data_IF_737418157666
#
_entry.id   IF_737418157666
#
_cell.length_a   1.000
_cell.length_b   1.000
_cell.length_c   1.000
_cell.angle_alpha   90.00
_cell.angle_beta   90.00
_cell.angle_gamma   90.00
#
_symmetry.space_group_name_H-M   'P 1'
#
loop_
_entity.id
_entity.type
_entity.pdbx_description
1 polymer ?
#
# COMPACT_ATOMS: atom_id res chain seq x y z
N UNK A 1 -16.87 10.34 47.91
CA UNK A 1 -17.12 10.41 46.04
C UNK A 1 -16.31 9.74 44.97
N UNK A 2 -16.49 8.47 44.86
CA UNK A 2 -15.59 8.08 43.80
C UNK A 2 -15.38 9.00 42.31
N UNK A 3 -14.01 9.15 42.52
CA UNK A 3 -13.61 9.72 40.96
C UNK A 3 -13.75 8.74 39.93
N UNK A 4 -14.19 8.73 38.78
CA UNK A 4 -14.84 8.41 37.54
C UNK A 4 -13.71 8.94 36.81
N UNK A 5 -12.75 7.88 36.74
CA UNK A 5 -11.04 8.24 35.31
C UNK A 5 -12.25 7.63 33.93
N UNK A 6 -12.54 8.72 33.11
CA UNK A 6 -12.40 8.05 32.07
C UNK A 6 -11.55 7.78 31.27
N UNK A 7 -10.62 6.73 31.14
CA UNK A 7 -9.42 6.65 30.21
C UNK A 7 -11.02 6.51 28.61
N UNK A 8 -9.92 7.40 28.19
CA UNK A 8 -10.81 7.83 26.48
C UNK A 8 -9.29 6.96 25.84
N UNK A 9 -9.68 5.83 25.49
CA UNK A 9 -8.76 5.11 24.45
C UNK A 9 -8.80 5.87 23.29
N UNK A 10 -7.80 6.65 22.11
CA UNK A 10 -7.81 7.04 21.06
C UNK A 10 -7.41 5.75 20.65
N UNK A 11 -8.28 4.95 20.40
CA UNK A 11 -8.17 3.86 19.04
C UNK A 11 -7.50 4.72 18.09
N UNK A 12 -6.43 4.49 17.59
CA UNK A 12 -5.43 5.20 16.17
C UNK A 12 -6.87 4.42 15.20
N UNK A 13 -7.30 4.81 14.76
CA UNK A 13 -8.00 4.48 13.55
C UNK A 13 -7.17 4.11 12.46
N UNK A 14 -7.31 2.68 11.90
CA UNK A 14 -6.64 2.58 10.53
C UNK A 14 -6.87 3.48 9.50
N UNK A 15 -5.93 4.06 8.90
CA UNK A 15 -5.89 5.28 8.17
C UNK A 15 -5.38 4.49 6.85
N UNK A 16 -6.08 4.73 5.85
CA UNK A 16 -5.95 4.41 4.47
C UNK A 16 -6.68 5.63 3.15
N UNK A 17 -5.28 5.57 2.23
CA UNK A 17 -6.13 6.42 0.77
C UNK A 17 -6.47 5.42 -0.01
N UNK A 18 -7.53 6.30 -1.33
CA UNK A 18 -7.74 5.73 -2.61
C UNK A 18 -6.77 5.56 -3.60
N UNK A 19 -5.87 4.93 -4.47
CA UNK A 19 -4.85 5.26 -5.17
C UNK A 19 -5.53 6.03 -6.42
N UNK A 20 -5.01 7.41 -6.95
CA UNK A 20 -5.58 7.78 -8.02
C UNK A 20 -7.03 8.83 -7.39
N UNK A 21 -7.24 8.76 -5.88
CA UNK A 21 -7.94 9.50 -5.80
C UNK A 21 -7.93 10.61 -4.48
N UNK A 22 -8.85 11.77 -4.42
CA UNK A 22 -7.85 12.91 -3.51
C UNK A 22 -9.35 12.93 -2.75
N UNK A 23 -8.75 13.92 -1.78
CA UNK A 23 -10.02 14.00 -1.04
C UNK A 23 -9.62 15.26 -0.22
N UNK A 24 -10.43 16.37 0.20
CA UNK A 24 -10.77 18.17 0.84
C UNK A 24 -9.10 18.08 1.61
N UNK A 25 -9.09 16.60 2.60
CA UNK A 25 -7.62 16.54 3.28
C UNK A 25 -6.53 16.13 3.20
N UNK A 26 -6.48 15.61 2.11
CA UNK A 26 -5.17 15.41 1.38
C UNK A 26 -4.29 16.61 0.09
N UNK A 27 -2.98 16.41 0.90
CA UNK A 27 -1.86 17.54 -0.10
C UNK A 27 -2.10 16.64 -1.28
N UNK A 28 -2.81 17.56 -2.31
CA UNK A 28 -2.69 16.80 -3.92
C UNK A 28 -1.72 18.01 -4.52
N UNK A 29 -1.01 17.29 -5.36
CA UNK A 29 -0.03 18.42 -6.26
C UNK A 29 0.30 17.42 -7.66
N UNK A 30 -0.14 18.33 -8.92
CA UNK A 30 -0.40 17.91 -10.01
C UNK A 30 0.62 18.53 -10.51
N UNK A 31 1.85 18.18 -11.37
CA UNK A 31 3.10 18.39 -11.88
C UNK A 31 3.11 18.96 -13.24
N UNK A 32 2.66 20.13 -13.36
CA UNK A 32 2.72 21.00 -14.83
C UNK A 32 3.45 21.89 -15.36
N UNK A 33 4.66 21.23 -16.11
CA UNK A 33 4.15 19.79 -16.98
C UNK A 33 4.29 18.84 -16.22
N UNK A 34 4.39 17.32 -16.55
CA UNK A 34 4.94 15.97 -15.60
C UNK A 34 6.10 15.96 -15.70
N UNK A 35 6.67 15.52 -14.77
CA UNK A 35 8.02 15.66 -14.74
C UNK A 35 8.56 14.20 -15.44
N UNK A 36 9.59 14.02 -16.40
CA UNK A 36 10.19 13.35 -17.05
C UNK A 36 11.66 12.99 -16.44
N UNK A 37 11.76 11.93 -15.49
CA UNK A 37 13.32 11.60 -15.43
C UNK A 37 13.82 10.85 -16.44
N UNK A 38 15.42 11.11 -16.85
CA UNK A 38 15.96 10.45 -18.11
C UNK A 38 17.43 9.79 -17.71
N UNK A 39 17.54 8.58 -17.75
CA UNK A 39 18.92 8.36 -17.83
C UNK A 39 19.37 8.36 -19.00
N UNK A 40 20.33 9.53 -19.81
CA UNK A 40 20.43 9.06 -21.41
C UNK A 40 21.26 8.08 -21.52
N UNK A 41 20.95 7.79 -22.40
CA UNK A 41 21.92 6.10 -23.05
C UNK A 41 23.28 6.47 -23.32
N UNK A 42 24.16 5.70 -23.42
CA UNK A 42 25.41 6.41 -24.09
C UNK A 42 26.60 7.42 -23.18
N UNK A 43 25.81 7.24 -21.86
CA UNK A 43 26.59 8.02 -21.05
C UNK A 43 26.90 7.24 -19.84
N UNK A 44 28.30 6.93 -19.28
CA UNK A 44 28.44 6.31 -18.44
C UNK A 44 28.27 6.71 -16.97
N UNK A 45 26.74 6.15 -16.39
CA UNK A 45 27.01 6.77 -15.00
C UNK A 45 25.60 7.76 -15.23
N UNK A 46 24.57 7.88 -16.06
CA UNK A 46 23.69 9.04 -16.29
C UNK A 46 22.49 8.73 -15.23
N UNK A 47 22.41 9.70 -14.42
CA UNK A 47 21.32 9.15 -13.77
C UNK A 47 20.51 10.91 -13.81
N UNK A 48 18.63 10.88 -13.11
CA UNK A 48 18.30 12.23 -12.85
C UNK A 48 17.42 11.41 -11.76
N UNK A 49 16.94 12.72 -10.62
CA UNK A 49 16.66 12.31 -9.45
C UNK A 49 15.52 14.04 -9.34
N UNK A 50 13.94 13.29 -8.59
CA UNK A 50 13.49 14.07 -7.98
C UNK A 50 12.71 13.77 -6.88
N UNK A 51 12.95 15.03 -6.13
CA UNK A 51 12.83 14.86 -4.67
C UNK A 51 11.22 15.59 -4.05
N UNK A 52 10.56 15.03 -3.52
CA UNK A 52 9.13 14.96 -3.15
C UNK A 52 9.10 15.24 -1.68
N UNK A 53 8.49 16.42 -1.49
CA UNK A 53 7.67 16.96 0.27
C UNK A 53 6.62 16.56 -0.47
N UNK A 54 6.18 15.19 0.42
CA UNK A 54 4.71 15.15 0.20
C UNK A 54 3.97 15.65 1.43
N UNK A 55 4.49 15.84 2.86
CA UNK A 55 3.48 16.12 3.58
C UNK A 55 3.86 17.46 3.44
N UNK A 56 4.77 18.68 2.76
CA UNK A 56 4.47 19.91 2.96
C UNK A 56 5.38 21.06 4.27
N UNK A 57 6.15 19.45 5.09
CA UNK A 57 6.67 20.14 6.51
C UNK A 57 7.88 20.72 6.23
N UNK A 58 8.45 20.73 4.71
CA UNK A 58 9.85 21.34 3.94
C UNK A 58 10.71 20.49 4.34
N UNK A 59 10.75 19.42 4.34
CA UNK A 59 11.61 18.10 4.13
C UNK A 59 10.86 17.30 3.11
N UNK A 60 12.25 16.49 2.36
CA UNK A 60 12.04 15.75 1.61
C UNK A 60 12.03 14.42 2.16
N UNK A 61 10.67 13.95 1.78
CA UNK A 61 10.07 12.35 2.20
C UNK A 61 10.32 11.28 0.93
N UNK A 62 10.71 11.64 -0.21
CA UNK A 62 10.89 10.44 -0.89
C UNK A 62 12.07 11.11 -2.50
N UNK A 63 12.79 10.04 -2.52
CA UNK A 63 13.55 10.47 -3.99
C UNK A 63 13.05 9.72 -4.57
N UNK A 64 13.14 10.16 -6.69
CA UNK A 64 12.76 9.23 -7.25
C UNK A 64 13.53 9.01 -8.23
N UNK A 65 14.57 8.52 -8.98
CA UNK A 65 15.71 8.46 -9.56
C UNK A 65 15.65 7.26 -10.76
N UNK A 66 15.50 7.97 -11.86
CA UNK A 66 16.01 7.31 -13.23
C UNK A 66 17.69 7.21 -13.25
N UNK A 67 18.29 5.96 -13.37
CA UNK A 67 19.88 5.74 -13.28
C UNK A 67 19.69 4.91 -14.60
N UNK A 68 20.93 5.33 -15.32
CA UNK A 68 21.48 4.06 -16.64
C UNK A 68 22.80 3.92 -16.13
N UNK A 69 23.59 2.19 -15.89
CA UNK A 69 24.81 2.18 -15.52
C UNK A 69 25.40 1.41 -16.44
N UNK A 70 26.64 1.77 -17.38
CA UNK A 70 27.29 1.76 -18.77
C UNK A 70 28.68 0.44 -17.51
N UNK A 71 28.58 -0.80 -18.10
CA UNK A 71 29.71 -1.37 -17.48
C UNK A 71 31.21 -1.86 -18.85
N UNK A 72 31.51 -0.55 -19.82
CA UNK A 72 31.44 -0.74 -21.11
C UNK A 72 30.55 -1.27 -22.03
N UNK A 73 31.48 -1.49 -22.96
CA UNK A 73 30.51 -2.61 -24.36
C UNK A 73 29.70 -3.45 -23.83
N UNK A 74 29.41 -4.04 -23.12
CA UNK A 74 28.87 -4.85 -22.72
C UNK A 74 27.75 -5.10 -21.37
N UNK A 75 27.84 -4.61 -20.93
CA UNK A 75 26.69 -4.73 -20.03
C UNK A 75 26.03 -3.32 -19.41
N UNK A 76 24.68 -3.63 -19.60
CA UNK A 76 23.55 -2.05 -20.00
C UNK A 76 22.85 -2.31 -18.43
N UNK A 77 22.96 -1.53 -17.69
CA UNK A 77 21.72 -1.53 -16.38
C UNK A 77 21.02 -0.43 -16.77
N UNK A 78 19.87 -0.28 -16.54
CA UNK A 78 18.47 0.29 -16.97
C UNK A 78 17.93 0.17 -15.23
N UNK A 79 17.34 0.87 -14.39
CA UNK A 79 16.64 1.33 -13.55
C UNK A 79 16.25 2.30 -12.82
N UNK A 80 14.53 2.35 -12.78
CA UNK A 80 13.91 3.37 -11.63
C UNK A 80 14.31 2.99 -10.53
N UNK A 81 14.63 3.59 -9.38
CA UNK A 81 13.89 3.32 -7.84
C UNK A 81 13.60 4.61 -7.16
N UNK A 82 12.71 4.24 -6.19
CA UNK A 82 12.24 5.19 -5.11
C UNK A 82 12.74 5.19 -3.49
N UNK A 83 13.68 5.92 -3.20
CA UNK A 83 13.93 6.15 -2.19
C UNK A 83 13.40 6.63 -0.71
N UNK A 84 12.85 6.11 -0.09
CA UNK A 84 12.35 6.61 1.33
C UNK A 84 13.07 7.70 2.05
N UNK A 85 12.73 8.91 2.30
CA UNK A 85 13.36 9.36 3.25
C UNK A 85 12.64 9.82 4.46
N UNK A 86 13.47 10.37 5.50
CA UNK A 86 13.03 11.08 6.81
C UNK A 86 11.95 10.67 7.64
N UNK A 87 11.89 8.98 7.04
CA UNK A 87 10.50 8.10 8.37
C UNK A 87 9.72 7.82 6.94
N UNK A 88 9.96 7.97 6.07
CA UNK A 88 8.74 7.74 4.59
C UNK A 88 8.89 6.20 4.25
N UNK A 89 7.90 5.62 4.06
CA UNK A 89 8.03 3.90 3.85
C UNK A 89 7.35 3.46 2.56
N UNK A 90 8.02 2.83 1.36
CA UNK A 90 7.49 2.36 0.64
C UNK A 90 6.77 1.37 0.51
N UNK A 91 5.58 1.18 -0.18
CA UNK A 91 5.06 -0.24 -0.41
C UNK A 91 6.07 -1.38 -1.45
N UNK A 92 5.88 -2.13 -0.76
CA UNK A 92 7.13 -3.56 -1.52
C UNK A 92 6.13 -4.92 -1.70
N UNK A 93 6.65 -5.73 -2.87
CA UNK A 93 5.64 -6.50 -2.89
C UNK A 93 6.32 -8.05 -3.12
N UNK A 94 7.91 -7.87 -3.56
CA UNK A 94 8.76 -9.44 -3.45
C UNK A 94 10.08 -8.98 -3.64
N UNK A 95 11.06 -9.80 -3.25
CA UNK A 95 12.38 -9.84 -3.99
C UNK A 95 12.59 -10.22 -5.73
N UNK A 96 12.87 -9.66 -6.10
CA UNK A 96 13.07 -10.06 -7.99
C UNK A 96 14.67 -10.35 -7.74
N UNK A 97 15.24 -11.75 -8.55
CA UNK A 97 16.59 -12.34 -8.84
C UNK A 97 16.78 -12.43 -10.66
N UNK A 98 18.03 -12.03 -10.62
CA UNK A 98 18.64 -11.84 -12.13
C UNK A 98 19.50 -12.95 -11.76
N UNK A 99 19.72 -13.93 -13.04
CA UNK A 99 20.56 -15.01 -13.19
C UNK A 99 21.23 -14.77 -14.51
N UNK A 100 22.79 -15.55 -14.44
CA UNK A 100 23.64 -15.60 -15.42
C UNK A 100 23.56 -17.55 -16.08
N UNK A 101 23.09 -17.61 -17.22
CA UNK A 101 23.04 -18.61 -17.82
C UNK A 101 24.38 -19.03 -18.02
N UNK A 102 24.80 -19.68 -16.94
CA UNK A 102 26.15 -20.15 -17.01
C UNK A 102 26.11 -21.97 -16.84
N UNK A 103 26.66 -22.86 -16.90
CA UNK A 103 26.52 -24.60 -16.73
C UNK A 103 25.76 -24.93 -15.22
N UNK A 104 26.14 -23.65 -14.19
CA UNK A 104 25.60 -23.93 -12.60
C UNK A 104 24.62 -22.09 -13.06
N UNK A 105 23.67 -22.40 -12.90
CA UNK A 105 23.08 -20.86 -12.67
C UNK A 105 23.62 -20.00 -11.60
N UNK A 106 24.04 -19.03 -11.92
CA UNK A 106 24.87 -17.83 -10.29
C UNK A 106 23.67 -16.96 -10.87
N UNK A 107 23.26 -16.48 -9.39
CA UNK A 107 22.49 -15.38 -8.94
C UNK A 107 23.58 -13.89 -9.38
N UNK A 108 23.16 -12.93 -10.34
CA UNK A 108 23.87 -11.68 -10.41
C UNK A 108 23.45 -11.02 -9.51
N UNK A 109 22.33 -10.61 -9.81
CA UNK A 109 21.83 -9.59 -8.26
C UNK A 109 20.47 -10.24 -8.29
N UNK A 110 19.90 -9.64 -6.98
CA UNK A 110 18.66 -9.42 -6.47
C UNK A 110 18.16 -8.31 -6.04
N UNK A 111 16.84 -7.86 -5.81
CA UNK A 111 16.35 -6.63 -5.68
C UNK A 111 14.95 -6.29 -4.75
N UNK A 112 14.37 -5.45 -4.17
CA UNK A 112 13.00 -5.52 -4.03
C UNK A 112 12.49 -4.70 -4.81
N UNK A 113 11.37 -5.65 -5.46
CA UNK A 113 10.14 -4.62 -6.44
C UNK A 113 9.21 -3.77 -5.83
N UNK A 114 8.75 -2.61 -6.13
CA UNK A 114 8.01 -1.98 -5.34
C UNK A 114 6.44 -2.67 -5.70
N UNK A 115 5.68 -2.39 -4.47
CA UNK A 115 4.36 -2.62 -5.10
C UNK A 115 3.70 -1.61 -5.54
N UNK A 116 2.85 -2.15 -6.84
CA UNK A 116 2.12 -0.71 -7.84
C UNK A 116 0.69 -1.24 -7.35
N UNK A 117 -0.43 0.07 -7.11
CA UNK A 117 -1.58 -0.22 -6.71
C UNK A 117 -2.18 0.50 -8.28
N UNK A 118 -3.47 0.40 -9.01
CA UNK A 118 -4.39 0.83 -9.80
C UNK A 118 -5.07 2.18 -9.12
N UNK A 119 -5.54 2.36 -9.94
CA UNK A 119 -6.58 3.52 -9.76
C UNK A 119 -7.75 2.99 -8.95
N UNK A 120 -8.15 3.28 -8.24
CA UNK A 120 -9.08 2.71 -7.11
C UNK A 120 -9.01 1.84 -5.84
N UNK A 121 -7.46 1.79 -6.57
CA UNK A 121 -7.21 0.49 -4.96
C UNK A 121 -6.65 0.55 -3.88
N UNK A 122 -6.98 0.53 -2.54
CA UNK A 122 -7.36 0.70 -0.97
C UNK A 122 -5.23 0.76 -0.48
N UNK A 123 -4.85 1.61 -0.44
CA UNK A 123 -3.48 1.45 0.26
C UNK A 123 -3.81 1.96 1.98
N UNK A 124 -3.14 1.05 2.28
CA UNK A 124 -3.67 1.45 4.03
C UNK A 124 -1.88 -0.32 4.75
N UNK A 125 -2.99 -0.26 6.10
CA UNK A 125 -1.34 -1.00 6.78
C UNK A 125 -1.06 -2.28 6.00
N UNK A 126 -1.78 -3.11 5.63
CA UNK A 126 -1.54 -4.32 5.10
C UNK A 126 -0.26 -4.28 3.87
N UNK A 127 -0.60 -2.71 3.18
CA UNK A 127 0.23 -2.73 1.56
C UNK A 127 1.76 -3.06 1.80
N UNK A 128 2.43 -3.77 2.51
CA UNK A 128 4.03 -3.94 2.76
C UNK A 128 4.58 -3.40 2.83
N UNK A 129 5.26 -2.77 3.84
CA UNK A 129 6.05 -1.55 3.75
C UNK A 129 7.53 -1.76 4.35
N UNK A 130 8.07 -0.97 3.66
CA UNK A 130 9.81 -0.77 4.36
C UNK A 130 10.21 0.60 4.02
N UNK A 131 11.66 0.56 4.73
CA UNK A 131 12.48 1.97 5.06
C UNK A 131 13.40 1.76 3.88
N UNK A 132 13.71 0.52 3.30
CA UNK A 132 14.74 0.69 1.87
C UNK A 132 14.36 1.01 0.44
N UNK A 133 15.24 1.41 -0.31
CA UNK A 133 14.83 1.73 -1.51
C UNK A 133 14.11 0.20 -2.32
N UNK A 134 13.25 0.47 -2.82
CA UNK A 134 12.40 -0.53 -3.89
C UNK A 134 12.44 0.10 -5.45
N UNK A 135 13.27 -0.62 -6.03
CA UNK A 135 13.18 -0.67 -7.61
C UNK A 135 11.28 -0.84 -8.12
N UNK A 136 11.12 0.19 -9.02
CA UNK A 136 10.16 0.53 -9.46
C UNK A 136 10.13 0.00 -10.86
N UNK A 137 11.22 -0.36 -11.53
CA UNK A 137 11.55 -1.35 -13.14
C UNK A 137 12.70 -1.74 -13.15
N UNK A 138 13.47 -2.48 -13.13
CA UNK A 138 15.01 -2.19 -14.40
C UNK A 138 15.06 -3.27 -15.79
N UNK A 139 16.29 -2.63 -16.17
CA UNK A 139 16.19 -4.13 -17.82
C UNK A 139 17.93 -3.86 -17.19
N UNK A 140 18.46 -5.19 -17.42
CA UNK A 140 19.93 -5.22 -17.24
C UNK A 140 19.88 -6.48 -18.23
N UNK A 141 21.12 -6.38 -19.07
CA UNK A 141 21.96 -7.02 -19.92
C UNK A 141 22.99 -6.93 -20.06
N UNK A 142 24.14 -8.12 -20.05
CA UNK A 142 25.06 -8.89 -20.32
C UNK A 142 24.98 -9.34 -21.55
N UNK A 143 25.84 -9.28 -22.40
CA UNK A 143 26.26 -9.95 -23.69
C UNK A 143 27.82 -10.44 -23.83
N UNK A 144 28.47 -9.81 -23.15
CA UNK A 144 29.85 -10.50 -23.00
C UNK A 144 30.52 -10.91 -21.69
N UNK A 145 29.93 -12.14 -20.88
CA UNK A 145 30.75 -12.17 -20.01
C UNK A 145 31.62 -12.92 -20.20
N UNK A 146 32.79 -13.40 -19.89
CA UNK A 146 33.92 -13.86 -20.22
C UNK A 146 34.22 -15.12 -20.49
N UNK A 147 33.31 -16.24 -20.90
CA UNK A 147 32.26 -17.33 -21.28
C UNK A 147 31.56 -17.81 -21.78
N UNK A 148 31.27 -15.91 -22.83
CA UNK A 148 30.34 -16.31 -23.83
C UNK A 148 29.00 -16.68 -23.23
N UNK A 149 28.38 -16.54 -21.62
CA UNK A 149 26.95 -16.69 -21.21
C UNK A 149 26.47 -15.41 -21.06
N UNK A 150 25.90 -14.55 -21.61
CA UNK A 150 24.86 -13.42 -21.68
C UNK A 150 23.97 -14.21 -20.38
N UNK A 151 23.12 -12.77 -20.15
CA UNK A 151 22.18 -12.80 -19.53
C UNK A 151 21.09 -11.44 -20.08
N UNK A 152 19.83 -11.51 -19.76
CA UNK A 152 18.93 -10.51 -19.84
C UNK A 152 18.27 -10.31 -18.57
N UNK A 153 17.29 -9.65 -18.04
CA UNK A 153 16.51 -9.66 -17.03
C UNK A 153 15.65 -8.22 -17.38
N UNK A 154 15.03 -8.43 -17.28
CA UNK A 154 13.98 -7.44 -16.75
C UNK A 154 12.86 -7.51 -15.70
N UNK A 155 12.21 -6.59 -15.20
CA UNK A 155 11.20 -6.42 -14.27
C UNK A 155 10.67 -5.34 -14.59
N UNK A 156 9.45 -4.87 -14.40
CA UNK A 156 8.51 -3.66 -14.05
C UNK A 156 6.82 -4.25 -13.87
N UNK A 157 6.76 -4.55 -12.64
CA UNK A 157 5.61 -4.03 -12.05
C UNK A 157 4.61 -2.96 -12.65
N UNK A 158 5.00 -2.15 -12.76
CA UNK A 158 4.51 -0.88 -13.66
C UNK A 158 4.07 -1.17 -15.25
N UNK A 159 4.36 -2.05 -15.39
CA UNK A 159 4.46 -2.42 -17.03
C UNK A 159 2.65 -2.74 -17.61
N UNK A 160 1.57 -1.79 -16.63
CA UNK A 160 -0.07 -2.44 -17.63
C UNK A 160 -1.14 -1.18 -16.41
N UNK A 161 -0.96 -0.13 -17.54
CA UNK A 161 -1.75 0.90 -16.92
C UNK A 161 -1.18 1.64 -15.95
N UNK A 162 -1.55 2.96 -15.85
CA UNK A 162 -0.86 4.09 -14.76
C UNK A 162 -0.96 3.35 -12.87
N UNK A 163 0.23 3.09 -12.71
CA UNK A 163 0.41 2.33 -11.47
C UNK A 163 0.69 3.43 -10.65
N UNK A 164 0.76 3.41 -9.15
CA UNK A 164 0.61 4.11 -7.90
C UNK A 164 1.34 3.26 -7.43
N UNK A 165 2.76 4.44 -6.72
CA UNK A 165 3.70 3.97 -5.51
C UNK A 165 2.48 4.31 -3.99
N UNK A 166 2.70 2.99 -3.60
CA UNK A 166 1.94 3.19 -1.96
C UNK A 166 2.96 3.72 -1.21
N UNK A 167 2.66 4.92 -0.43
CA UNK A 167 3.77 5.62 0.46
C UNK A 167 3.18 5.92 1.66
N UNK A 168 3.74 5.70 3.20
CA UNK A 168 3.55 6.08 4.14
C UNK A 168 4.43 6.44 4.76
N UNK A 169 3.99 7.67 5.61
CA UNK A 169 5.19 8.31 6.67
C UNK A 169 4.28 7.72 8.10
N UNK A 170 5.21 7.38 8.48
CA UNK A 170 5.27 6.43 10.32
C UNK A 170 5.77 7.86 11.41
N UNK A 171 4.82 8.46 11.98
CA UNK A 171 5.37 8.97 13.18
C UNK A 171 4.78 8.38 14.17
N UNK A 172 5.20 9.44 15.55
CA UNK A 172 5.33 8.86 16.87
C UNK A 172 3.74 8.59 17.66
N UNK A 173 2.91 9.13 16.74
CA UNK A 173 1.54 8.71 16.89
C UNK A 173 0.35 8.34 15.78
N UNK A 174 0.88 8.52 14.42
CA UNK A 174 -0.32 8.03 13.46
C UNK A 174 0.90 8.05 12.51
N UNK A 175 0.12 7.69 11.27
CA UNK A 175 0.46 6.60 10.31
C UNK A 175 -0.03 7.35 8.53
N UNK A 176 0.22 8.28 8.16
CA UNK A 176 -0.20 8.79 7.44
C UNK A 176 0.02 8.20 5.56
N UNK A 177 -0.99 8.13 4.99
CA UNK A 177 -0.60 7.43 3.92
C UNK A 177 -0.83 8.32 2.79
N UNK A 178 -0.19 8.17 1.61
CA UNK A 178 -0.23 8.53 0.01
C UNK A 178 -0.24 7.75 -1.14
N UNK A 179 -0.05 8.20 -2.53
CA UNK A 179 0.32 7.52 -3.65
C UNK A 179 0.97 8.88 -4.23
N UNK A 180 2.13 8.48 -5.06
CA UNK A 180 2.73 9.19 -6.34
C UNK A 180 2.33 8.03 -7.61
N UNK A 181 1.76 8.54 -8.61
CA UNK A 181 0.96 8.29 -9.95
C UNK A 181 2.38 8.39 -10.70
N UNK A 182 2.36 7.12 -11.20
CA UNK A 182 3.48 6.73 -12.19
C UNK A 182 3.60 6.09 -13.68
N UNK A 183 3.05 7.01 -14.73
CA UNK A 183 2.63 6.98 -15.66
C UNK A 183 3.84 5.89 -16.57
N UNK A 184 3.46 5.01 -17.03
CA UNK A 184 4.32 4.55 -18.02
C UNK A 184 5.20 5.18 -19.21
N UNK A 185 6.35 5.10 -19.12
CA UNK A 185 6.63 5.81 -20.63
C UNK A 185 8.49 5.05 -21.06
N UNK A 186 7.91 4.00 -21.64
CA UNK A 186 8.59 3.51 -22.73
C UNK A 186 9.33 1.89 -21.59
N UNK A 187 9.95 1.19 -22.49
CA UNK A 187 10.32 0.00 -22.35
C UNK A 187 11.37 -0.78 -21.34
N UNK A 188 11.84 0.14 -20.71
CA UNK A 188 13.57 -0.05 -20.40
C UNK A 188 14.36 0.48 -18.77
N UNK A 189 13.02 0.76 -17.84
CA UNK A 189 13.07 1.62 -16.73
C UNK A 189 14.67 2.69 -16.79
N UNK A 190 14.81 3.01 -17.86
CA UNK A 190 15.43 4.35 -18.25
C UNK A 190 14.75 5.49 -18.26
N UNK A 191 13.27 5.62 -17.97
CA UNK A 191 12.71 6.68 -18.16
C UNK A 191 11.88 6.61 -16.79
N UNK A 192 11.44 7.15 -16.18
CA UNK A 192 10.34 7.66 -15.11
C UNK A 192 9.50 8.91 -15.47
N UNK A 193 8.29 8.76 -15.94
CA UNK A 193 7.19 9.95 -15.95
C UNK A 193 6.51 9.96 -14.47
N UNK A 194 6.63 11.24 -14.04
CA UNK A 194 5.99 11.41 -12.29
C UNK A 194 5.15 12.91 -12.96
N UNK A 195 3.37 12.37 -12.56
CA UNK A 195 2.63 13.23 -13.05
C UNK A 195 1.66 14.21 -11.99
N UNK A 196 1.54 12.81 -10.74
CA UNK A 196 1.27 13.71 -9.54
C UNK A 196 1.33 12.85 -8.72
N UNK A 197 0.98 13.72 -7.25
CA UNK A 197 0.58 12.68 -6.07
C UNK A 197 -0.11 13.66 -4.76
N UNK A 198 -0.38 12.34 -3.93
CA UNK A 198 -1.85 12.77 -3.00
C UNK A 198 -1.13 12.30 -1.95
N UNK A 199 -1.40 13.20 -0.53
CA UNK A 199 -0.52 12.69 0.75
C UNK A 199 -1.48 13.18 2.08
N UNK A 200 -1.95 11.89 2.68
CA UNK A 200 -3.04 12.30 3.93
C UNK A 200 -1.62 13.59 5.09
N UNK A 201 -3.03 14.96 4.98
CA UNK A 201 -2.38 15.80 6.11
C UNK A 201 -2.66 15.49 7.29
N UNK A 202 -4.39 14.98 7.70
CA UNK A 202 -4.42 14.54 8.65
C UNK A 202 -4.89 13.13 9.00
N UNK A 203 -4.64 12.44 10.13
CA UNK A 203 -5.52 10.69 10.42
C UNK A 203 -7.00 11.43 9.71
N UNK A 204 -7.29 10.76 8.70
CA UNK A 204 -8.65 9.86 8.42
C UNK A 204 -8.56 10.05 9.68
N UNK A 205 -9.64 10.33 10.52
CA UNK A 205 -10.73 9.80 11.71
C UNK A 205 -11.90 8.82 10.77
N UNK A 206 -11.62 7.97 11.08
CA UNK A 206 -12.73 6.96 9.95
C UNK A 206 -13.81 7.71 9.82
N UNK A 207 -13.97 8.21 8.38
CA UNK A 207 -15.20 8.16 7.54
C UNK A 207 -16.13 7.69 8.05
N UNK A 208 -17.12 7.95 9.49
CA UNK A 208 -17.92 7.34 9.78
C UNK A 208 -18.95 6.37 9.45
N UNK A 209 -18.43 5.12 8.83
CA UNK A 209 -18.74 4.41 7.68
C UNK A 209 -20.13 4.14 8.03
N UNK A 210 -20.94 4.67 7.49
CA UNK A 210 -22.50 5.34 8.08
C UNK A 210 -23.08 4.58 9.50
N UNK A 211 -22.07 5.08 10.23
CA UNK A 211 -22.15 4.64 11.62
C UNK A 211 -23.68 4.98 11.80
N UNK A 212 -24.62 3.76 11.40
CA UNK A 212 -25.73 3.64 11.75
C UNK A 212 -25.63 3.64 13.49
N UNK A 213 -25.61 4.49 14.50
CA UNK A 213 -25.45 5.01 15.92
C UNK A 213 -26.09 4.06 16.94
N UNK A 214 -26.96 3.13 16.03
CA UNK A 214 -27.58 2.24 16.39
C UNK A 214 -26.69 1.20 17.03
N UNK A 215 -26.35 1.20 18.55
CA UNK A 215 -25.66 0.22 19.36
C UNK A 215 -27.12 -0.91 19.24
N UNK A 216 -26.50 -2.15 18.38
CA UNK A 216 -27.56 -3.38 18.44
C UNK A 216 -26.96 -4.18 19.59
N UNK A 217 -28.08 -4.14 20.29
CA UNK A 217 -27.98 -4.87 21.47
C UNK A 217 -28.61 -6.03 21.18
N UNK A 218 -27.60 -7.11 20.51
CA UNK A 218 -28.22 -8.35 20.24
C UNK A 218 -28.78 -9.24 21.25
N UNK A 219 -29.95 -8.99 21.63
CA UNK A 219 -30.62 -10.33 23.06
C UNK A 219 -31.14 -11.84 21.95
N UNK A 220 -30.33 -12.93 22.01
CA UNK A 220 -30.31 -13.72 21.75
C UNK A 220 -29.42 -14.81 20.80
N UNK A 221 -28.33 -13.77 20.04
CA UNK A 221 -27.15 -14.24 19.96
C UNK A 221 -27.29 -13.75 18.42
N UNK A 222 -28.40 -13.12 17.81
CA UNK A 222 -28.87 -13.26 16.48
C UNK A 222 -28.42 -11.87 15.62
N UNK A 223 -27.86 -11.90 14.47
CA UNK A 223 -27.16 -10.72 13.93
C UNK A 223 -28.36 -10.94 12.21
N UNK A 224 -29.03 -9.27 12.54
CA UNK A 224 -29.63 -9.47 10.61
C UNK A 224 -28.91 -8.65 9.99
N UNK A 225 -28.29 -9.16 9.15
CA UNK A 225 -27.64 -8.88 7.96
C UNK A 225 -28.60 -8.14 6.73
N UNK A 226 -28.63 -6.11 6.09
CA UNK A 226 -29.33 -6.06 5.82
C UNK A 226 -29.28 -6.65 4.07
N UNK A 227 -30.67 -7.10 3.51
CA UNK A 227 -30.87 -7.83 2.29
C UNK A 227 -30.30 -6.63 1.18
N UNK A 228 -29.79 -5.71 1.11
CA UNK A 228 -29.02 -4.90 0.09
C UNK A 228 -26.94 -4.52 0.33
N UNK A 229 -26.90 -5.85 1.07
CA UNK A 229 -25.32 -6.13 1.15
C UNK A 229 -25.80 -7.56 0.15
N UNK A 230 -24.76 -7.23 -0.99
CA UNK A 230 -24.33 -7.97 -1.84
C UNK A 230 -23.94 -9.10 -1.60
N UNK A 231 -24.15 -10.43 -2.10
CA UNK A 231 -22.97 -11.53 -2.37
C UNK A 231 -23.14 -12.50 -0.75
N UNK A 232 -21.72 -13.28 -0.70
CA UNK A 232 -20.96 -13.64 -0.11
C UNK A 232 -20.75 -12.58 0.59
N UNK A 233 -20.19 -12.47 2.12
CA UNK A 233 -19.83 -11.20 2.61
C UNK A 233 -18.78 -12.01 3.60
N UNK A 234 -17.73 -11.33 4.10
CA UNK A 234 -16.62 -11.97 5.23
C UNK A 234 -16.82 -11.41 6.55
N UNK A 235 -17.26 -11.80 7.24
CA UNK A 235 -17.47 -11.28 8.09
C UNK A 235 -16.49 -11.50 9.66
N UNK A 236 -16.35 -10.58 10.15
CA UNK A 236 -15.11 -10.38 11.21
C UNK A 236 -15.77 -10.16 12.30
N UNK A 237 -15.66 -10.69 13.43
CA UNK A 237 -15.87 -10.28 14.94
C UNK A 237 -14.38 -10.32 15.49
N UNK A 238 -14.67 -8.83 16.46
CA UNK A 238 -13.45 -8.82 17.40
C UNK A 238 -13.76 -8.41 18.42
N UNK A 239 -13.14 -8.74 19.33
CA UNK A 239 -13.21 -8.44 20.63
C UNK A 239 -13.47 -7.23 21.17
N UNK A 240 -12.92 -6.64 22.73
CA UNK A 240 -12.59 -5.48 22.93
C UNK A 240 -11.57 -5.14 22.89
N UNK A 241 -10.47 -5.97 23.00
CA UNK A 241 -8.96 -6.10 22.84
C UNK A 241 -8.59 -5.93 20.95
N UNK A 242 -9.31 -5.70 20.29
CA UNK A 242 -9.11 -6.21 18.96
C UNK A 242 -8.55 -6.79 18.18
N UNK A 243 -9.05 -7.98 18.78
CA UNK A 243 -8.28 -9.56 18.26
C UNK A 243 -9.63 -10.12 17.84
N UNK A 244 -9.39 -10.42 16.60
CA UNK A 244 -10.31 -11.24 16.04
C UNK A 244 -10.94 -12.50 16.63
N UNK A 245 -12.07 -12.64 16.84
CA UNK A 245 -12.64 -13.88 17.85
C UNK A 245 -13.56 -14.76 16.51
N UNK A 246 -13.96 -14.53 15.64
CA UNK A 246 -14.39 -14.68 14.69
C UNK A 246 -13.98 -14.17 13.36
N UNK A 247 -14.07 -15.66 12.22
CA UNK A 247 -14.18 -15.39 10.93
C UNK A 247 -14.52 -16.05 10.22
N UNK A 248 -15.56 -15.42 9.77
CA UNK A 248 -16.79 -16.35 8.41
C UNK A 248 -17.13 -15.74 7.17
N UNK A 249 -17.59 -16.70 6.05
CA UNK A 249 -18.51 -16.13 5.28
C UNK A 249 -19.66 -16.14 5.54
N UNK A 250 -20.43 -15.36 5.68
CA UNK A 250 -22.09 -15.16 5.56
C UNK A 250 -22.87 -14.68 4.44
N UNK A 251 -24.12 -14.50 4.62
CA UNK A 251 -24.65 -14.24 3.60
C UNK A 251 -25.72 -13.20 3.93
N UNK A 252 -26.63 -12.30 3.44
CA UNK A 252 -27.68 -11.26 3.96
C UNK A 252 -29.10 -12.07 4.69
N UNK A 253 -29.10 -11.69 5.80
CA UNK A 253 -30.45 -12.24 6.54
C UNK A 253 -29.63 -12.48 8.02
N UNK A 254 -30.87 -13.44 8.48
CA UNK A 254 -30.19 -13.90 10.06
C UNK A 254 -29.34 -14.53 10.68
N UNK A 255 -28.29 -14.13 10.93
CA UNK A 255 -26.79 -14.91 11.34
C UNK A 255 -27.04 -15.81 13.02
N UNK A 256 -26.88 -16.78 13.61
CA UNK A 256 -26.82 -17.20 14.88
C UNK A 256 -25.08 -16.93 14.75
N UNK A 257 -24.95 -15.99 16.03
CA UNK A 257 -23.71 -15.42 16.93
C UNK A 257 -23.95 -15.85 18.27
N UNK A 258 -24.94 -16.27 18.67
CA UNK A 258 -24.80 -16.82 20.36
C UNK A 258 -24.14 -18.27 21.13
N UNK A 259 -24.39 -18.98 19.59
CA UNK A 259 -23.85 -20.40 19.75
C UNK A 259 -21.80 -20.39 19.51
N UNK A 260 -21.59 -19.04 19.00
CA UNK A 260 -20.22 -18.86 18.20
C UNK A 260 -19.06 -18.06 19.22
N UNK A 261 -19.40 -17.52 20.24
CA UNK A 261 -18.99 -16.31 21.34
C UNK A 261 -19.25 -16.02 22.38
N UNK A 262 -18.20 -16.94 23.12
CA UNK A 262 -18.05 -17.30 24.61
C UNK A 262 -16.71 -16.45 25.09
N UNK A 263 -16.30 -15.54 26.06
CA UNK A 263 -17.77 -15.17 26.67
C UNK A 263 -18.57 -13.73 26.00
N UNK A 264 -19.64 -13.53 27.33
CA UNK A 264 -20.85 -12.39 26.44
C UNK A 264 -19.49 -10.84 26.55
N UNK A 265 -19.89 -10.11 25.85
CA UNK A 265 -19.21 -8.50 25.84
C UNK A 265 -19.53 -8.09 24.96
N UNK A 266 -18.52 -6.94 25.00
CA UNK A 266 -18.57 -6.12 23.64
C UNK A 266 -17.71 -6.53 22.72
N UNK A 267 -18.62 -6.20 21.48
CA UNK A 267 -17.79 -6.87 20.01
C UNK A 267 -17.90 -5.97 18.92
N UNK A 268 -16.91 -5.81 17.77
CA UNK A 268 -17.19 -4.96 16.42
C UNK A 268 -17.55 -6.13 16.11
N UNK A 269 -18.72 -5.77 15.18
CA UNK A 269 -18.52 -6.70 13.74
C UNK A 269 -18.35 -5.75 12.30
N UNK A 270 -17.20 -6.74 11.69
CA UNK A 270 -16.99 -6.14 10.25
C UNK A 270 -17.27 -6.81 9.18
N UNK A 271 -18.09 -6.26 8.15
CA UNK A 271 -18.58 -7.15 6.98
C UNK A 271 -17.87 -6.60 5.11
N UNK A 272 -17.04 -7.15 5.33
CA UNK A 272 -16.42 -7.24 3.57
C UNK A 272 -17.00 -7.97 2.33
N UNK A 273 -17.34 -6.58 1.24
CA UNK A 273 -17.89 -7.53 -0.16
C UNK A 273 -17.55 -7.02 -0.87
N UNK A 274 -17.50 -7.35 -2.00
CA UNK A 274 -16.88 -6.79 -2.99
C UNK A 274 -17.91 -5.44 -3.45
N UNK A 275 -16.73 -4.19 -3.30
CA UNK A 275 -17.20 -2.95 -3.60
C UNK A 275 -17.70 -2.02 -2.05
N UNK A 276 -17.37 -2.59 -0.89
CA UNK A 276 -17.86 -2.04 0.05
C UNK A 276 -17.40 -2.82 1.55
N UNK A 277 -17.40 -2.31 2.36
CA UNK A 277 -17.65 -2.64 3.52
C UNK A 277 -18.62 -1.72 4.73
N UNK A 278 -19.08 -2.80 5.76
CA UNK A 278 -19.94 -2.37 6.82
C UNK A 278 -19.60 -2.55 8.31
N UNK A 279 -19.53 -1.60 9.35
CA UNK A 279 -18.93 -2.26 10.47
C UNK A 279 -20.54 -1.81 12.03
N UNK A 280 -19.85 -2.58 12.88
CA UNK A 280 -21.14 -2.03 13.99
C UNK A 280 -21.05 -2.39 15.01
N UNK A 281 -21.07 -1.93 16.49
CA UNK A 281 -21.02 -2.37 17.86
C UNK A 281 -21.99 -3.53 18.37
N UNK A 282 -21.59 -4.57 18.98
CA UNK A 282 -22.46 -5.43 19.66
C UNK A 282 -22.32 -5.47 20.79
N UNK A 283 -23.41 -5.93 21.29
CA UNK A 283 -22.92 -6.25 22.75
C UNK A 283 -24.00 -7.51 23.14
N UNK A 284 -23.04 -8.51 22.90
CA UNK A 284 -23.77 -10.55 23.55
C UNK A 284 -24.01 -9.85 24.61
N UNK A 285 -24.84 -10.43 24.86
CA UNK A 285 -25.57 -10.94 26.26
C UNK A 285 -25.69 -12.39 26.38
N UNK A 286 -24.96 -13.23 27.55
CA UNK A 286 -25.41 -14.58 27.71
C UNK A 286 -26.84 -14.62 28.35
N UNK A 287 -27.37 -15.54 27.84
CA UNK A 287 -29.23 -16.01 28.34
C UNK A 287 -28.71 -17.19 29.74
#
# INVERSE_FOLDING_TARGET
>A
MPAFMVCLSTTLSAQWIVAGETRPTDHYHDLLPDTLLNAPQGLSGGSESLFLDLNVDGTMDLELKAECQLGGMVFTYHDGTATPLNGTQLSWARMDSCFANMPDTVLVFALPVAATFHAGDTIDADGGWTEQPVTLGYHSSNASVPNNFGYGCSASDLHHDPGFLGVRLVSSGDTLYGWVHLPWVGLKGDSLLVSEFAFQLQPVGIAPAAVHSDQLIVRGGWLEIPPSIPGPVRMLLMDATGRVVMARTVHAGLQDLGSLVDPAGMYVCVLHWTGGSWSTRLILEQH
#
